data_IF_174825081089
#
_entry.id   IF_174825081089
#
_cell.length_a   1.000
_cell.length_b   1.000
_cell.length_c   1.000
_cell.angle_alpha   90.00
_cell.angle_beta   90.00
_cell.angle_gamma   90.00
#
_symmetry.space_group_name_H-M   'P 1'
#
loop_
_entity.id
_entity.type
_entity.pdbx_description
1 polymer ?
#
# COMPACT_ATOMS: atom_id res chain seq x y z
N UNK A 1 -2.95 -19.25 23.27
CA UNK A 1 -3.70 -18.71 22.81
C UNK A 1 -3.89 -17.27 22.83
N UNK A 2 -3.53 -17.05 22.01
CA UNK A 2 -3.49 -15.15 21.50
C UNK A 2 -5.18 -15.16 20.64
N UNK A 3 -5.39 -14.43 22.06
CA UNK A 3 -6.59 -13.81 22.07
C UNK A 3 -6.86 -12.33 20.83
N UNK A 4 -7.17 -13.19 19.91
CA UNK A 4 -7.36 -12.47 18.89
C UNK A 4 -8.97 -11.78 19.10
N UNK A 5 -8.57 -11.00 19.77
CA UNK A 5 -9.64 -9.82 20.13
C UNK A 5 -9.86 -9.02 19.21
N UNK A 6 -9.86 -9.37 17.59
CA UNK A 6 -10.50 -8.20 16.75
C UNK A 6 -11.24 -7.49 16.82
N UNK A 7 -10.35 -6.62 17.36
CA UNK A 7 -10.83 -4.95 17.76
C UNK A 7 -11.43 -4.47 16.51
N UNK A 8 -12.26 -4.07 16.42
CA UNK A 8 -13.23 -4.24 15.40
C UNK A 8 -12.88 -2.09 14.42
N UNK A 9 -12.57 -1.33 15.98
CA UNK A 9 -12.03 -0.07 15.87
C UNK A 9 -10.38 -0.33 15.27
N UNK A 10 -9.53 -1.42 15.10
CA UNK A 10 -8.17 -1.39 14.65
C UNK A 10 -8.77 -1.37 12.79
N UNK A 11 -9.79 -2.79 12.50
CA UNK A 11 -9.89 -3.07 11.37
C UNK A 11 -10.35 -2.00 10.43
N UNK A 12 -11.28 -1.09 11.53
CA UNK A 12 -11.65 0.22 10.43
C UNK A 12 -11.13 1.45 10.70
N UNK A 13 -9.65 1.53 11.69
CA UNK A 13 -8.10 2.19 11.34
C UNK A 13 -7.42 1.75 10.06
N UNK A 14 -7.19 0.57 10.32
CA UNK A 14 -6.20 0.02 8.75
C UNK A 14 -7.15 0.17 7.85
N UNK A 15 -8.31 -0.03 7.32
CA UNK A 15 -9.00 0.38 6.13
C UNK A 15 -9.02 1.48 6.01
N UNK A 16 -9.13 2.62 6.87
CA UNK A 16 -9.11 4.03 6.68
C UNK A 16 -7.75 4.28 6.38
N UNK A 17 -6.63 3.98 7.30
CA UNK A 17 -5.41 4.34 6.63
C UNK A 17 -4.69 3.65 5.29
N UNK A 18 -5.47 2.37 5.11
CA UNK A 18 -5.04 1.99 3.47
C UNK A 18 -5.72 2.63 2.51
N UNK A 19 -6.63 2.69 2.67
CA UNK A 19 -7.38 3.94 1.55
C UNK A 19 -6.30 4.88 1.48
N UNK A 20 -6.10 5.94 2.84
CA UNK A 20 -5.52 6.83 2.29
C UNK A 20 -3.86 6.29 2.01
N UNK A 21 -3.22 5.38 1.96
CA UNK A 21 -2.08 4.78 1.68
C UNK A 21 -2.21 4.67 -0.37
N UNK A 22 -3.04 4.01 -0.91
CA UNK A 22 -3.80 3.86 -2.32
C UNK A 22 -3.46 5.40 -2.59
N UNK A 23 -4.43 6.19 -2.32
CA UNK A 23 -4.38 7.96 -2.76
C UNK A 23 -3.18 8.09 -3.05
N UNK A 24 -2.61 8.07 -1.57
CA UNK A 24 -0.93 9.07 -1.71
C UNK A 24 -0.02 8.19 -2.74
N UNK A 25 0.14 7.32 -3.01
CA UNK A 25 0.58 5.96 -3.87
C UNK A 25 0.22 6.51 -5.16
N UNK A 26 -1.41 6.42 -5.97
CA UNK A 26 -1.62 7.23 -6.70
C UNK A 26 -1.29 8.60 -7.22
N UNK A 27 -1.63 9.17 -6.04
CA UNK A 27 -0.55 10.86 -6.45
C UNK A 27 0.53 11.11 -6.48
N UNK A 28 1.76 10.12 -5.95
CA UNK A 28 2.83 10.05 -6.42
C UNK A 28 3.35 9.23 -7.57
N UNK A 29 2.07 8.25 -7.83
CA UNK A 29 2.84 7.75 -9.37
C UNK A 29 2.41 8.63 -9.80
N UNK A 30 1.45 9.78 -10.25
CA UNK A 30 1.21 10.61 -10.81
C UNK A 30 1.99 11.60 -11.18
N UNK A 31 2.79 12.17 -9.74
CA UNK A 31 3.41 12.97 -9.56
C UNK A 31 5.02 12.83 -10.52
N UNK A 32 5.20 11.45 -10.33
CA UNK A 32 6.19 10.66 -11.11
C UNK A 32 6.04 10.46 -12.67
N UNK A 33 4.91 10.66 -13.06
CA UNK A 33 4.67 10.60 -14.79
C UNK A 33 4.28 9.26 -14.87
N UNK A 34 4.27 8.46 -14.06
CA UNK A 34 4.46 6.78 -13.75
C UNK A 34 2.56 6.75 -14.49
N UNK A 35 1.32 7.25 -13.97
CA UNK A 35 0.35 7.19 -14.46
C UNK A 35 0.06 6.88 -15.83
N UNK A 36 1.03 7.65 -17.00
CA UNK A 36 0.86 7.10 -18.67
C UNK A 36 2.23 6.63 -18.45
N UNK A 37 1.84 4.96 -18.27
CA UNK A 37 2.83 4.10 -18.77
C UNK A 37 2.87 3.72 -19.91
N UNK A 38 3.79 4.68 -20.57
CA UNK A 38 4.76 4.72 -22.04
C UNK A 38 4.97 2.83 -22.36
N UNK A 39 4.29 2.46 -23.86
CA UNK A 39 4.54 1.54 -24.20
C UNK A 39 6.13 0.73 -23.27
N UNK A 40 6.08 -0.25 -23.04
CA UNK A 40 7.33 -0.78 -22.17
C UNK A 40 6.60 -2.17 -21.90
N UNK A 41 7.39 -3.40 -22.20
CA UNK A 41 7.63 -4.49 -21.57
C UNK A 41 7.06 -4.66 -19.82
N UNK A 42 5.71 -5.24 -19.71
CA UNK A 42 5.72 -5.37 -18.31
C UNK A 42 6.41 -6.44 -17.38
N UNK A 43 6.88 -6.62 -18.06
CA UNK A 43 8.22 -8.09 -17.56
C UNK A 43 10.00 -7.30 -17.82
N UNK A 44 9.98 -6.15 -17.76
CA UNK A 44 11.33 -5.01 -17.73
C UNK A 44 10.99 -5.01 -16.28
N UNK A 45 12.49 -5.59 -15.60
CA UNK A 45 12.61 -5.49 -14.28
C UNK A 45 13.60 -3.91 -14.28
N UNK A 46 14.01 -3.15 -15.44
CA UNK A 46 13.98 -1.97 -15.67
C UNK A 46 13.26 -1.13 -15.77
N UNK A 47 11.84 -1.07 -15.84
CA UNK A 47 10.60 -0.54 -15.47
C UNK A 47 10.59 0.53 -14.75
N UNK A 48 10.61 1.56 -15.33
CA UNK A 48 10.54 2.55 -14.20
C UNK A 48 9.62 2.67 -13.34
N UNK A 49 8.41 1.96 -13.49
CA UNK A 49 7.50 1.62 -12.17
C UNK A 49 7.92 0.59 -11.21
N UNK A 50 8.49 -0.53 -11.26
CA UNK A 50 9.60 -0.95 -10.99
C UNK A 50 10.91 -0.74 -9.84
N UNK A 51 11.34 0.25 -10.70
CA UNK A 51 12.67 0.97 -9.86
C UNK A 51 11.81 2.22 -8.70
N UNK A 52 10.65 2.38 -9.44
CA UNK A 52 9.87 3.83 -8.19
C UNK A 52 9.25 3.07 -7.11
N UNK A 53 8.95 1.66 -7.25
CA UNK A 53 8.23 0.96 -6.26
C UNK A 53 9.26 0.91 -4.66
N UNK A 54 10.70 0.44 -4.87
CA UNK A 54 11.53 0.38 -2.95
C UNK A 54 11.85 1.40 -2.59
N UNK A 55 11.74 2.70 -3.58
CA UNK A 55 12.12 4.12 -2.93
C UNK A 55 10.82 4.59 -2.13
N UNK A 56 8.84 4.50 -3.24
CA UNK A 56 8.14 4.66 -2.81
C UNK A 56 7.44 3.75 -1.62
N UNK A 57 8.00 2.87 -1.34
CA UNK A 57 7.58 2.12 -0.46
C UNK A 57 8.45 2.29 1.06
N UNK A 58 9.61 2.93 0.56
CA UNK A 58 10.43 3.54 2.19
C UNK A 58 10.07 4.70 2.40
N UNK A 59 9.30 5.31 1.69
CA UNK A 59 8.89 6.79 1.47
C UNK A 59 7.44 6.81 2.17
N UNK A 60 6.71 5.78 2.09
CA UNK A 60 5.59 5.93 2.70
C UNK A 60 5.55 5.20 4.01
N UNK A 61 6.68 3.81 4.07
CA UNK A 61 6.64 3.43 5.66
C UNK A 61 6.95 4.43 6.44
N UNK A 62 7.92 5.54 6.14
CA UNK A 62 8.31 6.48 6.73
C UNK A 62 7.32 7.75 7.36
N UNK A 63 6.89 7.89 5.95
CA UNK A 63 5.40 9.18 6.44
C UNK A 63 4.44 8.47 7.40
N UNK A 64 4.19 7.51 7.11
CA UNK A 64 2.92 7.14 7.91
C UNK A 64 3.75 6.92 9.33
N UNK A 65 4.97 6.52 9.58
CA UNK A 65 4.97 6.02 11.14
C UNK A 65 5.48 7.33 11.73
N UNK A 66 6.01 8.62 10.89
CA UNK A 66 6.13 9.74 11.41
C UNK A 66 4.90 10.49 11.88
N UNK A 67 4.27 10.62 10.51
CA UNK A 67 3.00 11.51 10.98
C UNK A 67 1.79 10.80 11.38
N UNK A 68 1.84 9.57 11.51
CA UNK A 68 0.27 9.11 11.62
C UNK A 68 0.25 7.71 12.66
N UNK A 69 1.45 7.73 13.15
CA UNK A 69 2.50 6.50 14.34
C UNK A 69 1.48 5.20 14.02
N UNK A 70 1.42 4.86 12.45
CA UNK A 70 0.56 3.94 11.81
C UNK A 70 2.06 3.20 11.25
N UNK A 71 1.77 1.47 11.23
CA UNK A 71 2.93 1.15 10.88
C UNK A 71 2.08 -0.10 9.21
N UNK A 72 2.39 0.46 8.26
CA UNK A 72 1.85 -0.46 7.49
C UNK A 72 2.94 -1.62 7.32
N UNK A 73 1.94 -2.52 6.98
CA UNK A 73 3.03 -4.20 6.31
C UNK A 73 3.25 -3.66 5.30
N UNK A 74 4.84 -4.78 4.83
CA UNK A 74 5.09 -4.89 3.66
C UNK A 74 4.04 -5.17 2.74
N UNK A 75 3.06 -5.93 3.20
CA UNK A 75 1.82 -6.53 1.99
C UNK A 75 1.11 -5.36 1.76
N UNK A 76 0.44 -4.62 2.94
CA UNK A 76 -0.42 -3.64 2.78
C UNK A 76 0.46 -2.13 1.53
N UNK A 77 1.89 -1.88 2.19
CA UNK A 77 2.72 -1.27 1.19
C UNK A 77 2.54 -1.82 -0.50
N UNK A 78 2.97 -3.24 -0.90
CA UNK A 78 2.87 -3.81 -1.78
C UNK A 78 1.24 -3.73 -2.62
N UNK A 79 0.10 -4.01 -2.09
CA UNK A 79 -0.88 -3.57 -2.61
C UNK A 79 -1.77 -2.56 -2.64
N UNK A 80 -0.93 -1.57 -1.83
CA UNK A 80 -1.51 -0.44 -1.91
C UNK A 80 -0.54 0.46 -3.41
N UNK A 81 0.74 -0.01 -3.37
CA UNK A 81 1.13 0.52 -4.55
C UNK A 81 0.26 0.20 -6.18
N UNK A 82 0.52 -1.32 -6.36
CA UNK A 82 -0.32 -1.88 -6.81
C UNK A 82 -1.90 -1.39 -7.38
N UNK A 83 -2.83 -0.89 -6.38
CA UNK A 83 -3.88 -0.53 -6.66
C UNK A 83 -5.11 -1.62 -5.88
N UNK A 84 -4.56 -3.00 -5.31
CA UNK A 84 -4.81 -4.27 -5.25
C UNK A 84 -5.98 -3.79 -3.81
N UNK A 85 -6.57 -4.93 -3.57
CA UNK A 85 -7.42 -5.01 -2.72
C UNK A 85 -6.35 -4.87 -1.15
N UNK A 86 -7.47 -4.58 0.04
CA UNK A 86 -6.06 -4.45 1.43
C UNK A 86 -6.33 -5.55 1.57
N UNK A 87 -4.98 -6.17 1.81
CA UNK A 87 -5.35 -8.15 2.37
C UNK A 87 -5.62 -8.31 4.08
N UNK A 88 -5.91 -7.25 4.78
CA UNK A 88 -6.36 -7.12 5.86
C UNK A 88 -8.07 -7.70 6.13
N UNK A 89 -8.80 -7.21 4.60
CA UNK A 89 -9.77 -7.42 4.50
C UNK A 89 -10.25 -8.77 4.20
N UNK A 90 -9.19 -9.62 3.48
CA UNK A 90 -9.47 -10.51 2.67
C UNK A 90 -9.16 -11.85 3.85
N UNK A 91 -9.32 -11.69 5.25
CA UNK A 91 -9.75 -12.62 6.23
C UNK A 91 -10.98 -12.81 6.91
N UNK A 92 -11.80 -12.05 6.51
CA UNK A 92 -12.74 -12.16 6.74
C UNK A 92 -14.02 -13.25 6.00
N UNK A 93 -13.47 -13.51 5.24
CA UNK A 93 -14.19 -14.45 4.19
C UNK A 93 -14.06 -16.27 4.36
N UNK A 94 -13.53 -16.68 5.71
CA UNK A 94 -13.61 -17.91 6.08
C UNK A 94 -14.39 -18.20 7.72
N UNK A 95 -15.76 -17.53 7.61
CA UNK A 95 -16.17 -17.98 8.97
C UNK A 95 -17.27 -18.99 7.99
#
# INVERSE_FOLDING_TARGET
MYSVITEPQNTSLHSHEYQRLIKWFQRRQHELGLDQMHDGDPMDPHHPYNQAYDALCKEAEQLWRSERNYWPSPLQLSHAFFQMKDPIQQDELKA
#
